data_IF_858335075570
#
_entry.id   IF_858335075570
#
_cell.length_a   1.000
_cell.length_b   1.000
_cell.length_c   1.000
_cell.angle_alpha   90.00
_cell.angle_beta   90.00
_cell.angle_gamma   90.00
#
_symmetry.space_group_name_H-M   'P 1'
#
loop_
_entity.id
_entity.type
_entity.pdbx_description
1 polymer ?
#
# COMPACT_ATOMS: atom_id res chain seq x y z
N UNK A 1 -12.49 88.86 -8.52
CA UNK A 1 -13.82 89.23 -7.50
C UNK A 1 -13.81 87.64 -7.57
N UNK A 2 -14.01 87.67 -6.00
CA UNK A 2 -14.98 86.79 -5.65
C UNK A 2 -16.18 86.15 -5.59
N UNK A 3 -16.69 84.87 -5.78
CA UNK A 3 -17.48 84.16 -5.23
C UNK A 3 -17.95 82.75 -5.09
N UNK A 4 -17.48 82.54 -3.50
CA UNK A 4 -17.62 81.26 -2.85
C UNK A 4 -19.03 80.61 -3.18
N UNK A 5 -19.23 79.08 -3.00
CA UNK A 5 -20.47 78.54 -1.99
C UNK A 5 -20.40 77.16 -2.82
N UNK A 6 -19.52 76.39 -1.88
CA UNK A 6 -20.33 75.44 -0.86
C UNK A 6 -20.72 74.13 -1.64
N UNK A 7 -19.40 73.08 -1.03
CA UNK A 7 -19.92 71.67 -0.14
C UNK A 7 -20.86 70.62 -0.78
N UNK A 8 -20.22 69.29 -0.73
CA UNK A 8 -20.72 68.33 -1.16
C UNK A 8 -19.91 67.43 -0.63
N UNK A 9 -19.65 67.06 0.63
CA UNK A 9 -18.69 66.10 1.71
C UNK A 9 -19.34 64.27 1.04
N UNK A 10 -18.24 63.99 0.49
CA UNK A 10 -18.52 62.75 0.15
C UNK A 10 -17.43 61.74 0.95
N UNK A 11 -18.23 61.18 2.03
CA UNK A 11 -17.85 60.20 3.39
C UNK A 11 -17.62 59.00 2.68
N UNK A 12 -16.04 59.07 2.20
CA UNK A 12 -15.62 57.73 1.58
C UNK A 12 -15.27 56.52 3.01
N UNK A 13 -16.26 56.29 3.18
CA UNK A 13 -16.55 55.12 3.58
C UNK A 13 -15.48 54.07 3.34
N UNK A 14 -14.44 53.80 4.40
CA UNK A 14 -13.35 52.93 4.29
C UNK A 14 -14.32 51.49 5.03
N UNK A 15 -14.51 50.82 3.62
CA UNK A 15 -14.76 49.40 3.94
C UNK A 15 -13.39 48.90 3.84
N UNK A 16 -13.11 48.43 5.66
CA UNK A 16 -12.35 47.48 6.20
C UNK A 16 -12.94 46.09 4.94
N UNK A 17 -12.24 45.50 4.12
CA UNK A 17 -12.41 44.06 3.91
C UNK A 17 -11.32 43.31 4.93
N UNK A 18 -12.74 42.88 5.97
CA UNK A 18 -12.69 41.67 6.86
C UNK A 18 -11.55 40.96 6.06
N UNK A 19 -10.27 39.94 5.87
CA UNK A 19 -10.28 39.18 5.67
C UNK A 19 -11.28 37.75 6.22
N UNK A 20 -12.20 37.35 5.48
CA UNK A 20 -13.04 36.37 6.08
C UNK A 20 -11.90 34.99 5.85
N UNK A 21 -11.16 34.62 7.06
CA UNK A 21 -10.56 33.73 7.05
C UNK A 21 -12.05 32.45 7.11
N UNK A 22 -11.70 31.69 5.85
CA UNK A 22 -12.47 30.77 6.03
C UNK A 22 -12.08 29.66 6.76
N UNK A 23 -12.00 29.32 7.83
CA UNK A 23 -11.81 27.74 8.68
C UNK A 23 -12.74 27.34 8.02
N UNK A 24 -12.37 26.48 7.05
CA UNK A 24 -12.85 25.37 6.29
C UNK A 24 -12.14 24.13 7.18
N UNK A 25 -12.77 23.31 7.97
CA UNK A 25 -12.49 22.47 8.80
C UNK A 25 -11.62 21.36 8.07
N UNK A 26 -10.64 20.89 9.35
CA UNK A 26 -9.39 19.91 9.28
C UNK A 26 -9.62 18.44 9.02
N UNK A 27 -11.27 18.07 8.07
CA UNK A 27 -11.61 16.75 7.71
C UNK A 27 -10.99 16.19 7.31
N UNK A 28 -10.20 15.19 7.15
CA UNK A 28 -9.34 14.31 6.12
C UNK A 28 -10.16 13.29 5.68
N UNK A 29 -11.26 12.78 6.27
CA UNK A 29 -12.10 11.36 5.70
C UNK A 29 -13.28 11.12 7.04
N UNK A 30 -14.21 10.42 7.22
CA UNK A 30 -14.90 9.53 7.95
C UNK A 30 -15.41 8.30 7.92
N UNK A 31 -15.05 7.83 9.24
CA UNK A 31 -15.62 6.02 9.59
C UNK A 31 -16.91 5.73 9.07
N UNK A 32 -17.61 4.92 8.89
CA UNK A 32 -19.32 4.97 8.76
C UNK A 32 -19.01 3.40 9.48
N UNK A 33 -20.63 3.21 10.28
CA UNK A 33 -20.76 2.31 10.94
C UNK A 33 -21.96 2.22 10.55
N UNK A 34 -23.10 0.58 10.47
CA UNK A 34 -24.15 0.38 10.27
C UNK A 34 -24.33 -0.81 11.45
N UNK A 35 -26.29 -0.36 11.70
CA UNK A 35 -26.39 -1.66 12.59
C UNK A 35 -27.05 -2.32 11.97
N UNK A 36 -27.91 -3.58 12.97
CA UNK A 36 -28.80 -4.43 12.02
C UNK A 36 -29.81 -4.10 11.13
N UNK A 37 -30.33 -2.67 11.03
CA UNK A 37 -31.44 -2.00 10.56
C UNK A 37 -31.22 -0.97 9.64
N UNK A 38 -29.90 -0.82 9.56
CA UNK A 38 -29.37 -0.21 8.27
C UNK A 38 -29.16 1.40 9.14
N UNK A 39 -28.87 1.47 10.08
CA UNK A 39 -29.02 2.68 10.72
C UNK A 39 -27.43 3.33 11.10
N UNK A 40 -27.11 4.55 10.48
CA UNK A 40 -25.84 4.66 10.36
C UNK A 40 -25.13 6.06 11.36
N UNK A 41 -23.76 5.44 11.80
CA UNK A 41 -23.19 6.48 12.55
C UNK A 41 -21.92 6.73 11.62
N UNK A 42 -22.02 8.28 12.04
CA UNK A 42 -20.91 8.82 11.24
C UNK A 42 -19.33 9.47 12.36
N UNK A 43 -18.11 8.55 12.16
CA UNK A 43 -17.34 9.58 12.51
C UNK A 43 -16.38 9.95 12.01
N UNK A 44 -16.45 11.60 11.89
CA UNK A 44 -15.28 12.33 11.94
C UNK A 44 -14.03 12.30 11.86
N UNK A 45 -13.09 12.02 10.85
CA UNK A 45 -11.80 11.79 11.39
C UNK A 45 -10.74 13.10 10.74
N UNK A 46 -10.21 13.12 12.47
CA UNK A 46 -9.69 14.82 12.58
C UNK A 46 -7.95 14.64 11.20
N UNK A 47 -7.81 15.62 10.60
CA UNK A 47 -7.13 16.38 9.46
C UNK A 47 -5.60 15.06 9.94
N UNK A 48 -4.97 15.20 8.99
CA UNK A 48 -3.15 14.66 9.18
C UNK A 48 -2.74 15.38 9.88
N UNK A 49 -1.79 14.70 10.20
CA UNK A 49 -1.05 15.21 11.01
C UNK A 49 -1.20 15.85 12.37
N UNK A 50 -1.81 16.28 13.08
CA UNK A 50 -2.74 17.53 13.98
C UNK A 50 -2.66 16.54 14.90
N UNK A 51 -2.15 15.20 14.97
CA UNK A 51 -2.01 14.31 16.48
C UNK A 51 -3.57 14.06 17.47
N UNK A 52 -4.15 14.47 16.74
CA UNK A 52 -5.80 15.02 17.14
C UNK A 52 -6.51 13.78 17.39
N UNK A 53 -6.53 13.39 18.63
CA UNK A 53 -8.06 11.97 18.94
C UNK A 53 -8.98 12.51 18.43
N UNK A 54 -9.74 11.48 17.94
CA UNK A 54 -11.82 11.53 17.98
C UNK A 54 -11.78 10.28 18.81
N UNK A 55 -12.41 10.04 19.92
CA UNK A 55 -13.39 9.12 20.46
C UNK A 55 -14.67 9.27 20.59
N UNK A 56 -15.01 8.23 20.21
CA UNK A 56 -16.47 8.14 20.14
C UNK A 56 -16.97 6.55 21.01
N UNK A 57 -17.85 7.36 22.25
CA UNK A 57 -18.37 6.37 23.32
C UNK A 57 -20.17 6.42 23.09
N UNK A 58 -20.00 4.54 22.75
CA UNK A 58 -21.80 4.11 22.23
C UNK A 58 -22.73 3.47 23.13
N UNK A 59 -22.31 3.77 24.63
CA UNK A 59 -22.46 3.38 25.44
C UNK A 59 -22.62 4.93 26.71
N UNK A 60 -22.24 6.11 26.45
CA UNK A 60 -21.74 7.02 27.61
C UNK A 60 -23.64 8.02 27.32
N UNK A 61 -23.98 8.32 28.37
CA UNK A 61 -25.27 9.17 29.25
C UNK A 61 -24.92 10.36 28.79
N UNK A 62 -24.33 10.94 28.39
CA UNK A 62 -23.76 12.81 28.16
C UNK A 62 -24.45 13.20 27.00
N UNK A 63 -25.25 12.67 26.25
CA UNK A 63 -25.68 13.22 25.20
C UNK A 63 -25.06 13.88 24.30
N UNK A 64 -23.68 13.58 24.02
CA UNK A 64 -22.97 14.42 22.86
C UNK A 64 -22.18 13.76 22.15
N UNK A 65 -22.28 12.09 22.17
CA UNK A 65 -21.47 11.27 21.07
C UNK A 65 -23.34 11.35 19.95
N UNK A 66 -22.72 11.29 18.65
CA UNK A 66 -23.56 11.00 17.37
C UNK A 66 -23.45 9.47 17.43
N UNK A 67 -23.19 8.67 18.20
CA UNK A 67 -23.68 6.98 17.71
C UNK A 67 -24.03 6.44 19.55
N UNK A 68 -24.54 7.24 20.15
CA UNK A 68 -25.75 7.02 21.21
C UNK A 68 -26.37 5.64 20.82
N UNK A 69 -26.53 4.59 21.54
CA UNK A 69 -26.67 3.29 21.95
C UNK A 69 -26.48 2.60 20.59
N UNK A 70 -25.88 2.68 19.67
CA UNK A 70 -25.35 2.47 18.50
C UNK A 70 -24.94 1.01 18.55
N UNK A 71 -25.42 -0.35 18.08
CA UNK A 71 -24.95 -1.68 18.11
C UNK A 71 -24.16 -2.11 16.34
N UNK A 72 -22.94 -1.38 16.44
CA UNK A 72 -22.22 -1.83 15.37
C UNK A 72 -22.09 -2.96 14.99
N UNK A 73 -22.45 -2.80 13.44
CA UNK A 73 -22.01 -4.49 13.07
C UNK A 73 -21.44 -4.61 11.57
N UNK A 74 -21.20 -3.38 10.36
CA UNK A 74 -20.64 -2.91 9.52
C UNK A 74 -19.89 -1.85 9.64
N UNK A 75 -18.37 -1.84 8.75
CA UNK A 75 -17.57 -1.02 8.70
C UNK A 75 -17.49 -0.36 7.76
N UNK A 76 -17.32 0.92 7.11
CA UNK A 76 -16.60 0.77 5.85
C UNK A 76 -15.68 2.22 6.14
N UNK A 77 -14.75 2.28 5.41
CA UNK A 77 -13.77 3.72 5.65
C UNK A 77 -13.86 4.57 4.53
N UNK A 78 -14.18 5.99 4.59
CA UNK A 78 -14.29 6.85 3.42
C UNK A 78 -13.11 8.33 3.51
N UNK A 79 -12.14 8.00 2.36
CA UNK A 79 -11.63 8.81 2.46
C UNK A 79 -10.15 9.09 3.59
N UNK A 80 -10.11 7.90 4.28
CA UNK A 80 -9.19 8.18 5.43
C UNK A 80 -7.78 8.61 4.82
N UNK A 81 -7.25 9.21 5.54
CA UNK A 81 -6.06 9.41 5.42
C UNK A 81 -4.81 8.48 5.78
N UNK A 82 -3.46 8.57 5.12
CA UNK A 82 -2.25 7.55 5.87
C UNK A 82 -1.93 7.59 6.96
N UNK A 83 -1.99 6.02 7.56
CA UNK A 83 -1.49 6.04 9.13
C UNK A 83 -2.53 6.68 10.09
N UNK A 84 -3.70 6.49 9.83
CA UNK A 84 -4.76 7.26 10.89
C UNK A 84 -4.88 5.22 11.30
N UNK A 85 -4.55 5.54 12.88
CA UNK A 85 -5.04 4.28 13.93
C UNK A 85 -6.63 3.91 14.18
N UNK A 86 -7.31 3.30 13.91
CA UNK A 86 -8.86 3.31 14.64
C UNK A 86 -8.54 2.11 15.14
N UNK A 87 -8.90 2.02 16.49
CA UNK A 87 -9.18 0.71 17.71
C UNK A 87 -10.73 1.12 17.68
N UNK A 88 -10.69 -0.24 17.83
CA UNK A 88 -12.54 -0.46 18.10
C UNK A 88 -12.06 -1.67 19.11
N UNK A 89 -13.43 -1.56 20.55
CA UNK A 89 -13.49 -2.44 21.52
C UNK A 89 -14.85 -2.68 22.53
N UNK A 90 -14.70 -3.46 22.73
CA UNK A 90 -15.93 -3.82 23.66
C UNK A 90 -16.04 -3.08 24.78
N UNK A 91 -14.82 -2.45 25.35
CA UNK A 91 -14.65 -1.53 26.53
C UNK A 91 -15.50 0.07 26.46
N UNK A 92 -15.49 0.70 27.51
CA UNK A 92 -16.00 1.87 27.29
C UNK A 92 -15.35 3.17 26.95
N UNK A 93 -14.14 3.06 27.59
CA UNK A 93 -12.90 3.95 27.58
C UNK A 93 -12.07 3.29 26.48
N UNK A 94 -12.29 2.70 25.30
CA UNK A 94 -11.80 2.15 24.66
C UNK A 94 -10.11 1.83 24.98
N UNK A 95 -9.85 0.95 25.77
CA UNK A 95 -8.94 0.11 26.99
C UNK A 95 -8.54 -0.86 25.95
N UNK A 96 -7.24 -1.20 25.47
CA UNK A 96 -6.71 -2.13 24.97
C UNK A 96 -6.11 -3.26 26.16
N UNK A 97 -6.16 -2.97 27.83
CA UNK A 97 -5.77 -3.11 28.69
C UNK A 97 -6.05 -4.71 28.99
N UNK A 98 -5.24 -5.36 29.51
CA UNK A 98 -5.92 -7.13 29.42
C UNK A 98 -6.52 -7.11 30.80
N UNK A 99 -7.90 -7.16 30.42
CA UNK A 99 -9.10 -7.67 31.04
C UNK A 99 -9.69 -9.36 30.54
N UNK A 100 -9.57 -10.24 30.98
CA UNK A 100 -10.08 -11.54 30.36
C UNK A 100 -11.07 -11.53 29.51
N UNK A 101 -12.68 -10.38 29.68
CA UNK A 101 -14.22 -10.55 29.26
C UNK A 101 -14.01 -9.78 27.58
N UNK A 102 -12.77 -9.21 27.67
CA UNK A 102 -12.80 -7.68 26.56
C UNK A 102 -12.04 -7.91 25.39
N UNK A 103 -12.36 -7.88 24.36
CA UNK A 103 -12.26 -7.55 22.85
C UNK A 103 -12.08 -6.24 22.47
N UNK A 104 -11.06 -6.90 21.50
CA UNK A 104 -10.78 -5.32 20.89
C UNK A 104 -9.67 -5.75 19.43
N UNK A 105 -9.08 -4.48 18.62
CA UNK A 105 -8.58 -4.59 17.46
C UNK A 105 -8.50 -3.48 16.93
N UNK A 106 -7.39 -3.30 16.48
CA UNK A 106 -6.38 -1.91 15.79
C UNK A 106 -6.46 -2.39 14.65
N UNK A 107 -6.51 -1.50 13.58
CA UNK A 107 -6.80 -1.67 12.26
C UNK A 107 -5.77 0.16 12.00
N UNK A 108 -4.86 0.14 10.65
CA UNK A 108 -4.10 1.12 10.04
C UNK A 108 -4.28 1.18 8.70
N UNK A 109 -4.16 2.80 8.21
CA UNK A 109 -4.46 2.80 7.19
C UNK A 109 -3.05 3.01 6.25
N UNK A 110 -2.82 2.56 5.34
CA UNK A 110 -1.59 2.46 5.10
C UNK A 110 -1.56 3.38 3.17
N UNK A 111 -2.36 3.82 3.02
CA UNK A 111 -2.59 4.40 1.56
C UNK A 111 -2.83 6.02 1.95
N UNK A 112 -2.32 6.89 1.05
CA UNK A 112 -3.11 7.91 1.25
C UNK A 112 -4.32 8.53 1.59
N UNK A 113 -5.20 7.91 0.43
CA UNK A 113 -6.22 7.80 0.84
C UNK A 113 -6.74 6.51 0.67
N UNK A 114 -7.93 5.68 2.21
CA UNK A 114 -8.20 4.68 2.12
C UNK A 114 -9.67 4.67 1.89
N UNK A 115 -10.19 4.39 1.10
CA UNK A 115 -11.88 4.06 0.57
C UNK A 115 -11.82 2.73 0.79
N UNK A 116 -13.12 1.85 1.75
CA UNK A 116 -13.38 0.74 1.43
C UNK A 116 -14.99 -0.02 1.66
N UNK A 117 -14.97 -1.15 0.80
CA UNK A 117 -16.60 -1.77 0.71
C UNK A 117 -16.71 -1.78 2.74
N UNK A 118 -18.00 -2.31 2.69
CA UNK A 118 -18.50 -2.90 4.19
C UNK A 118 -18.05 -4.04 4.40
N UNK A 119 -17.62 -3.75 5.61
CA UNK A 119 -17.52 -5.25 6.59
C UNK A 119 -17.91 -5.21 7.22
N UNK A 120 -18.55 -6.71 7.47
CA UNK A 120 -18.54 -7.15 9.06
C UNK A 120 -17.62 -7.15 10.25
N UNK A 121 -18.05 -6.13 11.23
CA UNK A 121 -16.58 -6.34 12.57
C UNK A 121 -16.53 -7.91 12.63
N UNK A 122 -17.30 -8.56 12.79
CA UNK A 122 -16.98 -9.91 12.71
C UNK A 122 -15.62 -10.67 11.73
N UNK A 123 -16.24 -10.36 10.50
CA UNK A 123 -14.97 -10.58 9.69
C UNK A 123 -13.78 -10.14 10.14
N UNK A 124 -13.93 -8.87 10.08
CA UNK A 124 -12.63 -8.25 10.09
C UNK A 124 -11.98 -9.03 11.78
N UNK A 125 -12.53 -9.58 12.36
CA UNK A 125 -11.89 -10.11 13.82
C UNK A 125 -10.92 -11.57 13.04
N UNK A 126 -11.49 -12.38 12.29
CA UNK A 126 -10.95 -13.15 11.91
C UNK A 126 -9.24 -12.70 11.11
N UNK A 127 -9.34 -11.81 10.78
CA UNK A 127 -7.90 -11.45 9.81
C UNK A 127 -6.91 -11.41 11.31
N UNK A 128 -5.75 -12.47 10.95
CA UNK A 128 -4.76 -12.57 11.55
C UNK A 128 -3.42 -10.69 11.63
N UNK A 129 -3.23 -11.27 12.98
CA UNK A 129 -2.15 -9.60 12.92
C UNK A 129 -1.22 -9.08 11.83
N UNK A 130 -1.24 -8.51 11.43
CA UNK A 130 -0.21 -7.97 10.35
C UNK A 130 -0.92 -8.23 9.21
N UNK A 131 -2.13 -8.91 8.99
CA UNK A 131 -3.02 -8.83 7.57
C UNK A 131 -3.24 -7.46 7.23
N UNK A 132 -2.87 -7.67 5.43
CA UNK A 132 -3.56 -7.01 4.82
C UNK A 132 -4.91 -7.32 4.73
N UNK A 133 -6.08 -6.60 4.98
CA UNK A 133 -7.36 -7.07 4.70
C UNK A 133 -7.91 -6.19 3.18
N UNK A 134 -7.57 -5.19 2.76
CA UNK A 134 -7.56 -4.79 1.62
C UNK A 134 -6.65 -4.04 1.61
N UNK A 135 -6.25 -3.09 -0.10
CA UNK A 135 -4.75 -2.53 -0.16
C UNK A 135 -5.56 -1.28 0.41
N UNK A 136 -4.66 -0.58 1.30
CA UNK A 136 -5.14 0.67 2.24
C UNK A 136 -5.25 -0.03 3.82
N UNK A 137 -6.12 -0.79 3.86
CA UNK A 137 -6.02 -1.41 5.52
C UNK A 137 -5.64 -2.13 5.56
N UNK A 138 -4.83 -2.06 7.00
CA UNK A 138 -3.84 -3.20 7.49
C UNK A 138 -4.69 -3.75 8.99
N UNK A 139 -4.99 -4.91 9.23
CA UNK A 139 -5.52 -5.72 10.94
C UNK A 139 -3.84 -5.23 11.42
N UNK A 140 -3.69 -4.52 12.28
CA UNK A 140 -2.22 -3.95 12.88
C UNK A 140 -2.13 -4.99 14.01
N UNK A 141 -2.96 -4.61 15.35
CA UNK A 141 -3.17 -6.42 16.06
C UNK A 141 -4.61 -6.16 16.70
N UNK A 142 -4.64 -7.29 17.58
CA UNK A 142 -6.17 -7.53 18.14
C UNK A 142 -5.91 -8.63 18.80
N UNK A 143 -7.06 -8.70 19.97
CA UNK A 143 -7.42 -9.48 20.90
C UNK A 143 -8.96 -9.60 20.58
N UNK A 144 -9.22 -10.55 20.37
CA UNK A 144 -10.94 -11.00 19.84
C UNK A 144 -10.75 -12.42 19.66
N UNK A 145 -11.64 -12.97 20.80
CA UNK A 145 -12.46 -14.42 21.00
C UNK A 145 -13.64 -14.37 21.98
N UNK A 146 -14.14 -15.02 21.05
CA UNK A 146 -14.56 -15.44 19.66
C UNK A 146 -14.71 -14.24 18.73
N UNK A 147 -14.37 -14.81 17.60
CA UNK A 147 -14.64 -13.54 16.62
C UNK A 147 -15.71 -12.76 16.77
N UNK A 148 -16.96 -13.69 17.19
CA UNK A 148 -18.56 -12.97 16.60
C UNK A 148 -18.47 -12.23 17.91
N UNK A 149 -17.29 -12.09 19.13
CA UNK A 149 -17.37 -11.12 19.96
C UNK A 149 -17.79 -9.48 19.98
N UNK A 150 -17.27 -9.40 18.59
CA UNK A 150 -16.77 -7.58 17.78
C UNK A 150 -18.32 -7.24 17.41
N UNK A 151 -19.67 -8.34 17.07
CA UNK A 151 -20.85 -7.85 16.56
C UNK A 151 -21.53 -7.28 17.68
N UNK A 152 -22.14 -6.00 17.40
CA UNK A 152 -23.44 -5.70 18.33
C UNK A 152 -22.98 -5.33 20.26
N UNK A 153 -21.14 -5.12 20.12
CA UNK A 153 -20.71 -5.15 21.19
C UNK A 153 -19.77 -3.80 21.47
N UNK A 154 -19.67 -3.47 20.10
CA UNK A 154 -18.97 -2.38 19.87
C UNK A 154 -19.29 -1.57 21.42
N UNK A 155 -18.52 -0.63 21.64
CA UNK A 155 -18.90 0.58 23.06
C UNK A 155 -18.07 1.68 23.02
N UNK A 156 -16.55 1.57 21.93
CA UNK A 156 -15.88 2.39 21.59
C UNK A 156 -15.30 2.55 20.05
N UNK A 157 -15.51 3.30 19.76
CA UNK A 157 -14.30 3.40 18.49
C UNK A 157 -13.29 4.82 18.74
N UNK A 158 -12.06 4.81 18.89
CA UNK A 158 -11.02 5.96 18.74
C UNK A 158 -10.18 5.52 17.59
N UNK A 159 -10.56 7.24 17.22
CA UNK A 159 -9.39 7.01 16.12
C UNK A 159 -8.11 8.17 16.42
N UNK A 160 -6.89 7.76 16.04
CA UNK A 160 -5.83 8.96 16.03
C UNK A 160 -5.14 8.98 14.49
N UNK A 161 -5.60 10.38 14.26
CA UNK A 161 -4.50 10.75 13.11
C UNK A 161 -3.34 11.07 13.59
N UNK A 162 -2.47 10.00 13.73
CA UNK A 162 -1.58 9.82 14.40
C UNK A 162 -0.46 11.30 13.69
N UNK A 163 0.04 12.21 14.68
CA UNK A 163 1.63 12.76 13.85
C UNK A 163 2.17 11.33 13.28
N UNK A 164 2.46 11.78 12.19
CA UNK A 164 3.30 11.38 11.13
C UNK A 164 4.63 11.24 12.67
N UNK A 165 5.21 10.40 12.98
CA UNK A 165 6.33 10.18 13.38
C UNK A 165 6.99 11.13 12.61
N UNK A 166 8.12 11.99 13.74
CA UNK A 166 8.73 13.41 12.86
C UNK A 166 9.01 12.71 11.33
N UNK A 167 8.21 13.29 10.37
CA UNK A 167 9.26 13.37 8.82
C UNK A 167 10.25 14.16 8.53
N UNK A 168 11.95 13.26 9.52
CA UNK A 168 12.69 13.50 8.66
C UNK A 168 12.13 13.72 6.94
N UNK A 169 12.82 14.59 5.99
CA UNK A 169 11.90 14.34 4.68
C UNK A 169 12.01 12.91 4.09
N UNK A 170 10.95 12.86 4.31
CA UNK A 170 10.14 11.22 3.45
C UNK A 170 11.48 11.27 2.61
N UNK A 171 12.36 11.13 2.30
CA UNK A 171 13.14 10.77 0.42
C UNK A 171 11.94 9.59 -0.37
N UNK A 172 11.30 10.67 -0.53
CA UNK A 172 10.06 10.31 -2.00
C UNK A 172 10.74 9.90 -3.13
N UNK A 173 11.93 10.17 -3.37
CA UNK A 173 12.76 9.66 -4.62
C UNK A 173 12.93 8.67 -4.93
N UNK A 174 12.03 8.13 -5.84
CA UNK A 174 11.57 6.49 -6.47
C UNK A 174 13.48 6.15 -7.00
N UNK A 175 13.78 5.01 -6.54
CA UNK A 175 15.13 4.44 -7.26
C UNK A 175 14.47 4.82 -8.98
N UNK A 176 15.97 5.33 -9.64
CA UNK A 176 15.88 5.65 -10.95
C UNK A 176 16.96 4.19 -11.31
N UNK A 177 16.56 3.84 -12.29
CA UNK A 177 17.24 3.10 -13.31
C UNK A 177 18.92 3.81 -13.88
N UNK A 178 20.15 3.52 -13.72
CA UNK A 178 21.39 4.27 -13.78
C UNK A 178 21.67 3.79 -15.18
N UNK A 179 22.45 2.54 -15.06
CA UNK A 179 23.28 1.35 -16.20
C UNK A 179 22.23 0.29 -16.46
N UNK A 180 22.39 -0.07 -17.84
CA UNK A 180 21.67 -1.03 -18.45
C UNK A 180 22.67 -1.81 -19.16
N UNK A 181 22.10 -3.48 -19.30
CA UNK A 181 23.18 -4.16 -19.38
C UNK A 181 22.41 -5.50 -20.45
N UNK A 182 22.10 -5.40 -21.82
CA UNK A 182 21.81 -6.63 -22.14
C UNK A 182 22.37 -7.63 -22.07
N UNK A 183 21.86 -8.46 -21.94
CA UNK A 183 22.22 -10.27 -22.26
C UNK A 183 21.45 -11.16 -22.92
N UNK A 184 21.82 -11.14 -24.37
CA UNK A 184 21.81 -12.27 -25.53
C UNK A 184 21.89 -13.11 -25.86
N UNK A 185 21.27 -14.11 -26.04
CA UNK A 185 21.46 -15.83 -26.51
C UNK A 185 21.85 -16.27 -25.46
N UNK A 186 20.26 -16.20 -24.23
CA UNK A 186 20.36 -17.01 -23.12
C UNK A 186 19.80 -18.05 -23.35
N UNK A 187 19.88 -18.91 -22.99
CA UNK A 187 19.59 -20.72 -22.75
C UNK A 187 18.17 -20.73 -21.97
N UNK A 188 16.94 -20.64 -22.52
CA UNK A 188 15.30 -20.50 -22.11
C UNK A 188 15.17 -21.36 -20.95
N UNK A 189 16.20 -22.83 -20.66
CA UNK A 189 15.99 -24.31 -19.92
C UNK A 189 17.11 -23.82 -19.11
N UNK A 190 18.26 -22.83 -18.89
CA UNK A 190 18.90 -23.05 -18.31
C UNK A 190 19.24 -21.45 -17.27
N UNK A 191 19.95 -21.54 -16.42
CA UNK A 191 20.09 -20.65 -15.33
C UNK A 191 20.78 -19.57 -16.23
N UNK A 192 20.19 -18.22 -15.45
CA UNK A 192 20.21 -17.14 -15.70
C UNK A 192 20.19 -15.96 -14.71
N UNK A 193 21.12 -15.37 -14.29
CA UNK A 193 21.32 -14.41 -13.02
C UNK A 193 22.35 -13.03 -13.58
N UNK A 194 21.28 -12.23 -13.33
CA UNK A 194 22.19 -10.51 -13.57
C UNK A 194 23.35 -10.73 -12.77
N UNK A 195 24.41 -9.66 -13.04
CA UNK A 195 25.87 -9.61 -12.48
C UNK A 195 25.48 -8.61 -11.28
N UNK A 196 26.48 -8.42 -10.58
CA UNK A 196 26.53 -7.97 -9.22
C UNK A 196 25.88 -6.87 -8.90
N UNK A 197 24.70 -6.49 -8.37
CA UNK A 197 23.90 -5.28 -8.28
C UNK A 197 23.17 -4.84 -9.19
N UNK A 198 22.69 -5.70 -10.09
CA UNK A 198 22.09 -5.26 -11.19
C UNK A 198 20.55 -6.16 -11.09
N UNK A 199 19.64 -6.27 -11.76
CA UNK A 199 18.17 -6.34 -11.36
C UNK A 199 17.37 -6.40 -12.71
N UNK A 200 16.90 -7.89 -13.24
CA UNK A 200 15.87 -7.24 -14.28
C UNK A 200 15.03 -6.65 -14.30
N UNK A 201 15.08 -6.01 -15.56
CA UNK A 201 14.01 -5.01 -15.93
C UNK A 201 13.38 -5.42 -17.43
N UNK A 202 13.89 -6.51 -18.23
CA UNK A 202 12.73 -7.03 -19.31
C UNK A 202 13.67 -8.23 -19.63
N UNK A 203 12.29 -9.08 -20.15
CA UNK A 203 12.91 -10.16 -20.96
C UNK A 203 11.93 -10.43 -22.41
N UNK A 204 12.95 -11.16 -23.29
CA UNK A 204 12.27 -11.29 -24.87
C UNK A 204 12.33 -12.58 -24.90
N UNK A 205 11.53 -13.25 -25.42
CA UNK A 205 11.44 -14.92 -25.62
C UNK A 205 11.02 -14.70 -27.17
N UNK A 206 11.36 -15.91 -27.79
CA UNK A 206 11.23 -15.95 -29.53
C UNK A 206 11.51 -17.70 -29.42
N UNK A 207 10.83 -18.08 -30.63
CA UNK A 207 10.91 -19.67 -30.79
C UNK A 207 10.69 -20.71 -29.72
N UNK A 208 11.75 -21.94 -30.01
CA UNK A 208 11.52 -23.29 -29.02
C UNK A 208 13.13 -22.84 -28.35
N UNK A 209 13.11 -24.30 -26.75
CA UNK A 209 14.13 -24.40 -26.38
C UNK A 209 15.85 -24.62 -26.86
N UNK A 210 15.04 -25.20 -28.26
CA UNK A 210 16.86 -25.25 -29.49
C UNK A 210 17.61 -24.67 -29.71
N UNK A 211 16.79 -23.04 -29.95
CA UNK A 211 18.11 -22.28 -29.92
C UNK A 211 18.05 -21.22 -28.53
N UNK A 212 19.23 -20.69 -29.06
CA UNK A 212 19.44 -18.98 -27.38
C UNK A 212 18.64 -17.81 -28.24
N UNK A 213 17.45 -17.69 -27.46
CA UNK A 213 16.59 -16.71 -28.31
C UNK A 213 15.82 -16.06 -26.95
N UNK A 214 16.59 -16.16 -25.71
CA UNK A 214 16.01 -15.58 -24.45
C UNK A 214 17.30 -14.11 -24.81
N UNK A 215 16.51 -13.04 -24.60
CA UNK A 215 17.32 -12.21 -24.11
C UNK A 215 16.74 -11.33 -22.81
N UNK A 216 17.96 -11.23 -21.97
CA UNK A 216 17.37 -10.21 -20.51
C UNK A 216 17.97 -8.89 -20.25
N UNK A 217 17.36 -7.93 -19.51
CA UNK A 217 18.14 -6.50 -20.18
C UNK A 217 18.04 -6.72 -18.60
N UNK A 218 19.48 -6.31 -17.75
CA UNK A 218 19.29 -5.95 -16.31
C UNK A 218 20.09 -4.79 -16.30
N UNK A 219 19.69 -4.05 -15.10
CA UNK A 219 20.11 -2.29 -14.52
C UNK A 219 20.31 -2.36 -13.53
N UNK A 220 21.51 -1.45 -12.86
CA UNK A 220 21.85 -0.73 -11.70
C UNK A 220 20.51 0.20 -11.32
N UNK A 221 20.52 0.23 -10.35
CA UNK A 221 19.55 1.75 -10.19
C UNK A 221 20.24 2.61 -8.76
N UNK A 222 19.58 3.71 -8.96
CA UNK A 222 20.29 5.06 -8.08
C UNK A 222 18.86 5.30 -6.99
N UNK A 223 19.36 6.03 -5.70
CA UNK A 223 18.23 6.62 -4.99
C UNK A 223 18.74 8.28 -5.05
N UNK A 224 18.75 9.01 -5.23
CA UNK A 224 19.11 10.16 -5.70
C UNK A 224 20.67 9.92 -6.30
N UNK A 225 21.58 10.48 -5.38
CA UNK A 225 23.13 10.09 -5.91
C UNK A 225 23.80 9.18 -5.70
N UNK A 226 23.02 8.00 -4.95
CA UNK A 226 23.73 6.69 -3.89
C UNK A 226 23.40 5.61 -5.30
N UNK A 227 24.06 4.82 -5.68
CA UNK A 227 23.95 3.64 -5.98
C UNK A 227 23.29 2.39 -5.35
N UNK A 228 22.58 1.98 -5.52
CA UNK A 228 21.71 0.80 -4.96
C UNK A 228 22.37 -0.77 -5.40
N UNK A 229 22.41 -1.16 -4.07
CA UNK A 229 23.38 -2.62 -3.79
C UNK A 229 22.71 -3.98 -3.46
N UNK A 230 22.75 -4.84 -4.30
CA UNK A 230 21.84 -5.90 -4.40
C UNK A 230 22.78 -6.97 -3.67
N UNK A 231 22.06 -6.88 -2.81
CA UNK A 231 22.33 -8.46 -1.11
C UNK A 231 20.99 -9.43 -0.99
N UNK A 232 21.53 -10.51 -0.31
CA UNK A 232 21.00 -11.69 0.24
C UNK A 232 20.08 -12.54 -0.76
N UNK A 233 21.14 -12.86 -2.06
CA UNK A 233 20.59 -12.87 -3.10
C UNK A 233 20.31 -14.63 -3.30
N UNK A 234 19.15 -15.25 -2.58
CA UNK A 234 18.78 -16.43 -2.78
C UNK A 234 17.44 -16.94 -3.50
N UNK A 235 17.74 -18.13 -4.02
CA UNK A 235 17.22 -19.24 -5.21
C UNK A 235 15.80 -19.77 -4.74
N UNK A 236 14.51 -19.57 -4.78
CA UNK A 236 13.59 -20.07 -4.43
C UNK A 236 13.50 -21.43 -4.80
N UNK A 237 12.75 -22.23 -3.74
CA UNK A 237 12.45 -23.37 -4.21
C UNK A 237 11.77 -23.73 -5.66
N UNK A 238 12.41 -25.20 -6.17
CA UNK A 238 11.78 -25.41 -7.61
C UNK A 238 10.28 -25.06 -7.40
N UNK A 239 9.32 -25.05 -8.22
CA UNK A 239 7.85 -25.50 -8.67
C UNK A 239 7.21 -25.21 -10.09
N UNK A 240 6.16 -25.99 -10.25
CA UNK A 240 5.42 -26.01 -11.90
C UNK A 240 5.43 -24.98 -12.41
N UNK A 241 5.69 -24.13 -12.83
CA UNK A 241 5.65 -22.68 -13.49
C UNK A 241 4.27 -22.97 -14.48
N UNK A 242 4.34 -23.72 -15.28
CA UNK A 242 3.50 -23.84 -16.77
C UNK A 242 2.03 -24.44 -15.74
N UNK A 243 2.04 -24.38 -14.45
CA UNK A 243 0.83 -24.42 -14.03
C UNK A 243 -0.14 -23.57 -14.07
N UNK A 244 0.29 -22.28 -14.65
CA UNK A 244 -0.06 -20.95 -14.07
C UNK A 244 -0.24 -20.29 -12.81
N UNK A 245 1.32 -20.47 -12.47
CA UNK A 245 1.51 -20.23 -10.91
C UNK A 245 2.13 -18.94 -11.00
N UNK A 246 1.41 -18.11 -9.92
CA UNK A 246 1.56 -16.75 -9.89
C UNK A 246 2.49 -16.23 -9.00
N UNK A 247 3.96 -16.71 -9.76
CA UNK A 247 5.03 -16.27 -9.12
C UNK A 247 5.41 -14.92 -8.78
N UNK A 248 5.67 -14.02 -7.85
CA UNK A 248 6.31 -12.69 -7.19
C UNK A 248 7.25 -12.70 -6.00
N UNK A 249 8.49 -12.49 -6.89
CA UNK A 249 9.33 -12.27 -5.07
C UNK A 249 9.11 -11.67 -4.21
N UNK A 250 9.41 -12.78 -2.50
CA UNK A 250 9.27 -12.23 -1.41
C UNK A 250 8.63 -10.80 -1.43
N UNK A 251 8.47 -10.08 0.04
CA UNK A 251 8.12 -8.96 0.15
C UNK A 251 9.90 -8.24 0.28
N UNK A 252 9.89 -7.20 -0.29
CA UNK A 252 11.04 -6.16 -0.12
C UNK A 252 12.42 -6.84 -0.78
N UNK A 253 12.14 -7.81 -2.09
CA UNK A 253 12.73 -8.18 -2.51
C UNK A 253 12.60 -8.28 -4.02
N UNK A 254 13.47 -8.38 -5.12
CA UNK A 254 13.65 -8.29 -6.27
C UNK A 254 14.08 -9.19 -7.31
N UNK A 255 13.50 -9.57 -8.50
CA UNK A 255 13.90 -10.85 -9.08
C UNK A 255 15.18 -10.08 -10.26
N UNK A 256 16.57 -11.31 -9.81
CA UNK A 256 17.72 -11.04 -10.16
C UNK A 256 18.10 -12.21 -10.96
N UNK A 257 16.95 -13.25 -10.95
CA UNK A 257 17.73 -14.38 -11.76
C UNK A 257 16.42 -15.14 -12.44
N UNK A 258 16.39 -16.40 -13.27
CA UNK A 258 15.68 -17.88 -13.44
C UNK A 258 16.52 -18.79 -13.49
N UNK A 259 15.66 -19.58 -13.15
CA UNK A 259 16.46 -21.28 -13.64
C UNK A 259 15.55 -21.97 -14.09
N UNK A 260 15.31 -22.14 -15.43
CA UNK A 260 14.35 -23.72 -15.40
C UNK A 260 15.08 -24.86 -16.03
N UNK A 261 14.35 -26.27 -15.79
CA UNK A 261 15.02 -27.16 -15.88
C UNK A 261 14.11 -28.67 -16.97
N UNK A 262 14.48 -28.79 -17.62
CA UNK A 262 13.58 -29.58 -18.59
C UNK A 262 13.63 -28.94 -19.86
N UNK A 263 11.96 -29.48 -20.44
CA UNK A 263 11.68 -28.78 -21.25
C UNK A 263 10.61 -27.75 -21.04
N UNK A 264 9.78 -27.39 -21.67
CA UNK A 264 8.63 -26.31 -21.37
C UNK A 264 7.74 -26.81 -20.41
N UNK A 265 7.94 -28.11 -19.53
CA UNK A 265 6.80 -28.78 -18.62
C UNK A 265 8.01 -28.83 -17.21
N UNK A 266 8.91 -28.25 -17.29
CA UNK A 266 10.03 -27.97 -16.41
C UNK A 266 9.98 -27.03 -15.59
N UNK A 267 10.47 -27.44 -14.16
CA UNK A 267 10.25 -26.34 -13.03
C UNK A 267 11.22 -25.51 -12.49
N UNK A 268 10.60 -24.25 -12.58
CA UNK A 268 11.33 -23.15 -12.49
C UNK A 268 11.63 -22.55 -11.34
N UNK A 269 12.91 -22.08 -11.14
CA UNK A 269 12.82 -21.31 -9.85
C UNK A 269 12.90 -19.53 -9.96
N UNK A 270 12.95 -19.40 -8.96
CA UNK A 270 13.32 -17.10 -9.33
C UNK A 270 14.46 -16.83 -8.63
N UNK A 271 15.49 -16.16 -8.72
CA UNK A 271 16.25 -15.71 -7.68
C UNK A 271 16.03 -14.41 -7.41
N UNK A 272 15.43 -14.41 -5.86
CA UNK A 272 15.29 -13.17 -5.28
C UNK A 272 16.14 -12.56 -4.52
N UNK A 273 16.21 -10.94 -4.21
CA UNK A 273 17.65 -10.75 -3.55
C UNK A 273 16.68 -9.47 -3.19
N UNK A 274 17.33 -8.56 -2.07
CA UNK A 274 17.27 -7.74 -1.36
C UNK A 274 18.24 -6.48 -1.81
N UNK A 275 17.14 -5.01 -2.32
CA UNK A 275 17.70 -3.82 -2.78
C UNK A 275 17.92 -2.94 -1.58
N UNK A 276 19.53 -2.83 -1.13
CA UNK A 276 20.10 -1.82 -0.30
C UNK A 276 20.65 -0.62 -0.56
N UNK A 277 20.70 0.69 0.47
CA UNK A 277 21.03 1.78 0.17
C UNK A 277 22.04 1.99 1.41
N UNK A 278 23.64 1.79 1.11
CA UNK A 278 24.17 0.89 2.05
C UNK A 278 23.93 -0.17 2.81
N UNK A 279 23.79 0.49 3.86
CA UNK A 279 23.26 -0.96 5.14
C UNK A 279 21.50 -0.76 4.80
N UNK A 280 20.74 0.09 4.63
CA UNK A 280 19.38 -0.01 4.95
C UNK A 280 18.50 -0.58 3.80
N UNK A 281 17.70 -1.44 3.81
CA UNK A 281 16.85 -2.13 3.01
C UNK A 281 15.95 -1.21 2.31
N UNK A 282 15.54 -0.89 0.94
CA UNK A 282 14.64 -0.53 -0.16
C UNK A 282 13.02 -1.22 0.17
N UNK A 283 12.20 -0.54 0.34
CA UNK A 283 10.82 -0.76 0.02
C UNK A 283 10.18 -1.41 -1.30
N UNK A 284 9.57 -2.11 -1.50
CA UNK A 284 9.51 -3.16 -2.41
C UNK A 284 7.99 -2.44 -3.38
N UNK A 285 7.59 -1.81 -3.46
CA UNK A 285 6.42 -1.47 -4.19
C UNK A 285 5.77 -1.92 -5.30
N UNK A 286 5.05 -3.41 -5.40
CA UNK A 286 4.66 -4.17 -6.43
C UNK A 286 3.57 -2.98 -7.14
N UNK A 287 3.48 -3.04 -8.42
CA UNK A 287 2.48 -2.80 -9.26
C UNK A 287 0.76 -3.55 -8.87
N UNK A 288 -0.06 -2.87 -8.55
CA UNK A 288 -1.30 -3.96 -8.61
C UNK A 288 -1.91 -4.27 -9.71
N UNK A 289 -1.45 -3.93 -11.16
CA UNK A 289 -1.64 -4.85 -12.60
C UNK A 289 -0.25 -5.84 -12.84
N UNK A 290 -1.02 -7.17 -13.38
CA UNK A 290 0.00 -7.68 -14.26
C UNK A 290 0.01 -7.08 -15.52
N UNK A 291 1.16 -7.65 -16.52
CA UNK A 291 1.08 -7.29 -17.85
C UNK A 291 -0.14 -7.75 -18.50
N UNK A 292 -0.70 -7.03 -19.25
CA UNK A 292 -1.26 -8.10 -20.38
C UNK A 292 -0.74 -9.63 -20.91
N UNK A 293 -1.29 -10.65 -21.34
CA UNK A 293 -1.59 -12.04 -21.91
C UNK A 293 -0.06 -11.28 -22.79
N UNK A 294 0.53 -12.50 -22.86
CA UNK A 294 2.08 -12.41 -23.95
C UNK A 294 1.99 -13.58 -24.48
N UNK A 295 2.15 -14.03 -26.10
CA UNK A 295 2.68 -15.32 -25.84
C UNK A 295 4.07 -15.56 -25.75
N UNK A 296 4.41 -16.75 -25.15
CA UNK A 296 5.69 -17.09 -24.27
C UNK A 296 6.89 -17.39 -25.56
N UNK A 297 6.56 -17.86 -27.04
CA UNK A 297 7.27 -18.29 -27.81
C UNK A 297 7.55 -16.61 -28.63
N UNK A 298 6.99 -15.55 -28.75
CA UNK A 298 7.13 -14.44 -29.32
C UNK A 298 6.83 -13.24 -28.22
N UNK A 299 7.76 -12.69 -27.35
CA UNK A 299 7.46 -11.91 -27.01
C UNK A 299 8.42 -10.62 -26.62
N UNK A 300 8.42 -9.52 -26.03
CA UNK A 300 9.37 -8.56 -25.46
C UNK A 300 8.33 -7.78 -24.43
N UNK A 301 8.98 -7.85 -23.13
CA UNK A 301 8.24 -7.25 -22.02
C UNK A 301 9.71 -6.80 -21.28
N UNK A 302 9.44 -4.76 -21.47
CA UNK A 302 10.05 -3.82 -20.61
C UNK A 302 9.19 -3.43 -19.54
N UNK A 303 9.44 -3.31 -18.39
CA UNK A 303 9.31 -2.51 -17.29
C UNK A 303 9.03 -1.13 -17.31
N UNK A 304 8.24 -0.76 -17.48
CA UNK A 304 8.32 1.18 -17.48
C UNK A 304 9.78 1.46 -16.60
N UNK A 305 10.20 2.91 -17.07
CA UNK A 305 11.35 3.40 -16.59
C UNK A 305 11.02 3.68 -14.89
N UNK A 306 11.98 3.36 -14.31
CA UNK A 306 12.29 3.54 -12.82
C UNK A 306 11.75 2.40 -12.12
N UNK A 307 11.04 0.97 -13.09
CA UNK A 307 10.43 0.29 -12.27
C UNK A 307 11.74 -1.31 -12.54
N UNK A 308 11.12 -2.49 -12.11
CA UNK A 308 12.28 -3.71 -12.52
C UNK A 308 11.02 -4.79 -12.52
N UNK A 309 11.34 -6.10 -12.91
CA UNK A 309 10.56 -6.97 -12.51
C UNK A 309 11.01 -7.91 -11.26
N UNK A 310 9.49 -7.98 -10.87
CA UNK A 310 9.08 -8.64 -9.54
C UNK A 310 8.59 -10.28 -9.28
N UNK A 311 7.55 -10.90 -10.68
CA UNK A 311 7.20 -11.55 -10.81
C UNK A 311 6.48 -11.68 -12.25
N UNK A 312 6.58 -13.21 -12.68
CA UNK A 312 5.76 -13.78 -13.89
C UNK A 312 5.06 -14.23 -13.36
N UNK A 313 4.11 -14.89 -14.18
CA UNK A 313 3.42 -15.94 -14.45
C UNK A 313 3.49 -16.11 -15.81
N UNK A 314 3.02 -18.07 -15.92
CA UNK A 314 3.10 -18.88 -17.14
C UNK A 314 2.33 -19.92 -17.69
N UNK A 315 1.65 -20.13 -18.47
CA UNK A 315 0.88 -21.57 -18.02
C UNK A 315 0.54 -22.27 -19.64
N UNK A 316 0.86 -23.09 -19.79
CA UNK A 316 1.16 -24.06 -21.01
C UNK A 316 2.49 -24.44 -21.30
N UNK A 317 2.61 -25.01 -22.45
CA UNK A 317 3.67 -24.81 -23.12
C UNK A 317 4.60 -23.35 -24.22
N UNK A 318 4.91 -23.22 -25.00
CA UNK A 318 5.75 -22.29 -25.79
C UNK A 318 4.02 -21.51 -26.42
N UNK A 319 3.50 -21.96 -26.30
CA UNK A 319 1.96 -20.72 -26.88
C UNK A 319 1.40 -20.56 -25.93
N UNK A 320 1.42 -20.89 -24.44
CA UNK A 320 1.23 -20.64 -23.29
C UNK A 320 1.24 -19.12 -23.09
N UNK A 321 0.18 -18.44 -22.77
CA UNK A 321 0.11 -16.94 -21.74
C UNK A 321 1.10 -16.93 -20.96
N UNK A 322 1.94 -16.11 -20.90
CA UNK A 322 2.90 -15.22 -20.22
C UNK A 322 2.45 -13.77 -19.87
N UNK A 323 2.99 -13.71 -18.64
CA UNK A 323 2.65 -12.11 -17.75
C UNK A 323 3.78 -11.83 -16.71
N UNK A 324 3.93 -10.82 -16.51
CA UNK A 324 4.79 -10.06 -16.01
C UNK A 324 4.40 -8.90 -14.57
N UNK A 325 5.25 -9.44 -13.88
CA UNK A 325 4.65 -7.68 -12.69
C UNK A 325 6.02 -7.07 -11.71
N UNK A 326 6.01 -5.59 -12.59
CA UNK A 326 7.01 -4.68 -12.17
C UNK A 326 6.69 -4.25 -10.50
N UNK A 327 7.76 -3.58 -9.93
CA UNK A 327 7.69 -2.71 -9.23
C UNK A 327 8.63 -1.79 -8.92
N UNK A 328 8.38 -0.84 -8.27
CA UNK A 328 9.19 0.54 -7.67
C UNK A 328 9.91 0.32 -6.32
N UNK A 329 10.87 0.95 -6.04
CA UNK A 329 11.33 1.30 -4.95
C UNK A 329 11.72 2.65 -4.19
N UNK A 330 11.54 2.55 -2.73
CA UNK A 330 11.54 3.72 -2.22
C UNK A 330 12.24 3.44 -0.65
N UNK A 331 12.72 4.90 0.16
CA UNK A 331 13.40 4.10 1.88
C UNK A 331 12.03 4.65 2.05
N UNK A 332 11.69 3.47 2.78
CA UNK A 332 10.72 3.46 4.02
C UNK A 332 11.43 4.88 5.03
N UNK A 333 10.48 5.45 5.44
CA UNK A 333 10.93 6.23 6.20
C UNK A 333 12.03 5.88 7.32
N UNK A 334 13.04 5.80 8.11
CA UNK A 334 13.34 5.35 8.96
C UNK A 334 12.75 5.89 10.47
N UNK A 335 12.01 4.89 10.57
CA UNK A 335 11.41 5.39 12.00
C UNK A 335 12.12 5.57 12.99
#
# INVERSE_FOLDING_TARGET
MQTSIKLGAFAFSWLLTLPHAVYAAEQTGSILLLDKDNAQCVIAVPGEGTGKRAQNEFSHNDGTSECKDFAARQISLDGLTSAVQILITGDRNCSTEPTPDRWWMELRTTRRFTSTDWYELADLATYANGKIITPGLLMHNKKVDPASAARDSTSCVRVIAARAPGSAPKDTTTATQDKVFAYENINPSGEFTCNAHQIIIMRSHYGDETKPQTTYICATFKHGATELNVKNDEWTPWFPENKGVWFTCPQDTVMTGREHKGDETGDTRYRCSQLMKGTQQMSIHKSTEWSDALDENSHFYLCNPGTFMVGRWHEGDEKGDTRYRCATAWMQGAE
#
